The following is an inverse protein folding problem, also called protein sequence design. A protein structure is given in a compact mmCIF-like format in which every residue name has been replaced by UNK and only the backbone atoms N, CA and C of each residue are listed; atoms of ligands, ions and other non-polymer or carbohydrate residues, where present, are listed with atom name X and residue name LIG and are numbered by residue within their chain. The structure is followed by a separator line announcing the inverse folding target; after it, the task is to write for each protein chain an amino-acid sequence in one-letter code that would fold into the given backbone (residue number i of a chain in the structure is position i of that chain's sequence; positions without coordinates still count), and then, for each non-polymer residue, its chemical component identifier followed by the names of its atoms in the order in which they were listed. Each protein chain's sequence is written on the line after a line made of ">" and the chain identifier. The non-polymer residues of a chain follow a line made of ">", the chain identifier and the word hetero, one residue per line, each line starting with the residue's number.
data_IF_547659290266
#
_entry.id   IF_547659290266
#
_cell.length_a   1.000
_cell.length_b   1.000
_cell.length_c   1.000
_cell.angle_alpha   90.00
_cell.angle_beta   90.00
_cell.angle_gamma   90.00
#
_symmetry.space_group_name_H-M   'P 1'
#
loop_
_entity.id
_entity.type
_entity.pdbx_description
1 polymer ?
#
# COMPACT_ATOMS: atom_id res chain seq x y z
N UNK A 1 21.13 -14.71 15.20
CA UNK A 1 20.41 -14.56 13.90
C UNK A 1 21.04 -13.87 12.60
N UNK A 2 21.18 -14.56 11.61
CA UNK A 2 22.27 -14.08 10.75
C UNK A 2 21.35 -13.75 9.04
N UNK A 3 20.04 -13.24 9.65
CA UNK A 3 20.14 -12.58 8.17
C UNK A 3 19.70 -11.48 8.35
N UNK A 4 20.86 -10.85 7.89
CA UNK A 4 20.83 -9.12 7.71
C UNK A 4 20.02 -7.96 7.25
N UNK A 5 18.65 -8.73 6.59
CA UNK A 5 17.76 -8.35 6.06
C UNK A 5 16.89 -7.93 7.31
N UNK A 6 16.51 -9.10 7.84
CA UNK A 6 15.95 -8.66 9.55
C UNK A 6 16.30 -8.10 10.41
N UNK A 7 18.19 -8.26 10.55
CA UNK A 7 19.10 -7.17 11.10
C UNK A 7 18.51 -5.98 11.43
N UNK A 8 18.39 -5.55 9.69
CA UNK A 8 18.02 -3.95 9.46
C UNK A 8 16.81 -3.72 9.69
N UNK A 9 15.57 -3.94 9.21
CA UNK A 9 14.09 -4.16 9.80
C UNK A 9 14.23 -3.77 11.31
N UNK A 10 14.78 -4.47 12.16
CA UNK A 10 15.23 -4.07 13.71
C UNK A 10 15.47 -3.15 13.83
N UNK A 11 16.51 -3.04 13.28
CA UNK A 11 17.21 -1.42 13.69
C UNK A 11 16.68 -0.38 13.51
N UNK A 12 15.99 -0.64 11.83
CA UNK A 12 15.14 0.69 11.35
C UNK A 12 14.40 0.37 12.41
N UNK A 13 13.06 0.02 12.47
CA UNK A 13 12.23 0.24 13.28
C UNK A 13 12.84 0.33 14.73
N UNK A 14 13.80 0.23 15.51
CA UNK A 14 13.53 -0.01 16.67
C UNK A 14 13.08 -1.29 17.44
N UNK A 15 13.54 -2.38 17.14
CA UNK A 15 12.52 -3.15 17.51
C UNK A 15 13.08 -4.20 18.28
N UNK A 16 13.20 -4.69 19.92
CA UNK A 16 13.41 -5.26 20.45
C UNK A 16 13.04 -6.77 21.23
N UNK A 17 14.09 -7.48 21.08
CA UNK A 17 13.50 -8.85 21.45
C UNK A 17 13.16 -9.50 22.51
N UNK A 18 11.69 -9.94 22.53
CA UNK A 18 11.32 -10.25 23.81
C UNK A 18 10.21 -8.96 23.95
N UNK A 19 10.32 -8.10 23.72
CA UNK A 19 9.49 -7.07 24.43
C UNK A 19 8.05 -6.79 23.92
N UNK A 20 7.15 -6.64 24.93
CA UNK A 20 5.55 -6.36 24.18
C UNK A 20 5.42 -5.27 24.17
N UNK A 21 4.73 -4.68 23.35
CA UNK A 21 4.61 -3.23 22.73
C UNK A 21 3.13 -3.15 22.97
N UNK A 22 3.30 -2.47 24.15
CA UNK A 22 1.53 -1.80 23.89
C UNK A 22 1.33 -0.26 23.05
N UNK A 23 2.50 0.39 22.93
CA UNK A 23 2.08 1.67 22.04
C UNK A 23 3.21 1.86 21.02
N UNK A 24 3.50 2.57 20.06
CA UNK A 24 4.19 2.80 18.89
C UNK A 24 5.67 4.06 19.47
N UNK A 25 5.22 4.56 20.69
CA UNK A 25 5.71 6.09 20.97
C UNK A 25 7.54 5.32 21.44
N UNK A 26 8.30 4.13 21.42
CA UNK A 26 9.50 3.60 21.61
C UNK A 26 10.04 3.34 20.40
N UNK A 27 9.03 3.54 19.05
CA UNK A 27 9.80 2.81 18.13
C UNK A 27 10.46 3.77 17.29
N UNK A 28 11.36 3.91 16.33
CA UNK A 28 12.01 5.07 15.52
C UNK A 28 10.60 5.33 14.65
N UNK A 29 9.79 4.11 14.03
CA UNK A 29 8.65 4.70 13.32
C UNK A 29 7.23 4.53 13.72
N UNK A 30 6.01 4.90 13.76
CA UNK A 30 5.06 4.66 14.68
C UNK A 30 4.21 3.68 13.04
N UNK A 31 4.71 3.55 12.11
CA UNK A 31 4.01 3.01 11.17
C UNK A 31 4.71 2.03 10.06
N UNK A 32 4.97 1.22 9.65
CA UNK A 32 5.37 0.34 8.76
C UNK A 32 4.32 0.21 7.34
N UNK A 33 4.88 1.29 6.49
CA UNK A 33 4.27 0.92 5.03
C UNK A 33 4.75 -0.72 4.21
N UNK A 34 3.87 -1.24 3.66
CA UNK A 34 4.11 -2.34 2.70
C UNK A 34 3.50 -2.21 1.57
N UNK A 35 4.84 -1.80 0.77
CA UNK A 35 4.41 -1.11 -0.62
C UNK A 35 4.95 -2.46 -1.81
N UNK A 36 4.11 -3.29 -1.84
CA UNK A 36 4.25 -4.52 -2.86
C UNK A 36 3.38 -4.58 -4.25
N UNK A 37 3.72 -5.01 -4.83
CA UNK A 37 3.65 -5.49 -6.58
C UNK A 37 1.80 -6.25 -6.61
N UNK A 38 0.64 -5.86 -6.71
CA UNK A 38 -0.31 -6.64 -7.32
C UNK A 38 -0.05 -8.00 -7.82
N UNK A 39 0.68 -8.64 -7.37
CA UNK A 39 0.91 -9.49 -8.46
C UNK A 39 1.33 -10.80 -7.47
N UNK A 40 1.18 -12.53 -7.25
CA UNK A 40 0.97 -13.15 -6.64
C UNK A 40 2.29 -13.19 -5.60
N UNK A 41 3.24 -12.90 -6.17
CA UNK A 41 4.96 -12.55 -5.84
C UNK A 41 4.83 -11.21 -4.44
N UNK A 42 4.20 -10.49 -4.69
CA UNK A 42 3.79 -9.44 -3.91
C UNK A 42 2.95 -9.55 -2.20
N UNK A 43 1.65 -10.40 -2.76
CA UNK A 43 0.85 -11.23 -1.64
C UNK A 43 1.56 -12.08 -1.29
N UNK A 44 2.42 -12.64 -1.29
CA UNK A 44 3.86 -13.90 -0.70
C UNK A 44 4.70 -13.08 0.07
N UNK A 45 4.85 -12.14 -0.29
CA UNK A 45 6.01 -11.14 0.61
C UNK A 45 5.48 -10.97 1.76
N UNK A 46 4.05 -9.87 1.12
CA UNK A 46 3.56 -9.36 2.23
C UNK A 46 3.23 -10.09 3.24
N UNK A 47 2.61 -11.15 3.19
CA UNK A 47 2.64 -12.65 4.00
C UNK A 47 3.40 -13.08 4.60
N UNK A 48 4.83 -13.30 4.39
CA UNK A 48 5.92 -13.22 4.83
C UNK A 48 6.40 -12.17 6.10
N UNK A 49 6.14 -11.28 5.74
CA UNK A 49 6.48 -9.53 6.25
C UNK A 49 5.51 -10.02 7.52
N UNK A 50 4.23 -10.14 7.63
CA UNK A 50 2.90 -10.19 8.42
C UNK A 50 3.34 -11.43 9.28
N UNK A 51 3.61 -12.40 8.67
CA UNK A 51 4.28 -13.90 9.51
C UNK A 51 5.58 -13.41 10.74
N UNK A 52 6.48 -12.65 10.07
CA UNK A 52 7.55 -12.56 10.82
C UNK A 52 7.12 -11.50 12.20
N UNK A 53 6.37 -10.33 11.58
CA UNK A 53 5.91 -9.33 12.78
C UNK A 53 5.01 -10.41 14.15
N UNK A 54 4.29 -11.05 13.53
CA UNK A 54 3.19 -11.90 13.82
C UNK A 54 4.04 -12.63 15.00
N UNK A 55 4.87 -13.83 14.36
CA UNK A 55 5.99 -14.52 15.16
C UNK A 55 6.74 -13.83 16.25
N UNK A 56 7.28 -12.58 15.94
CA UNK A 56 8.18 -11.83 17.28
C UNK A 56 7.35 -11.05 17.93
N UNK A 57 6.91 -10.25 17.49
CA UNK A 57 5.96 -9.31 18.17
C UNK A 57 4.50 -9.23 17.83
N UNK A 58 3.64 -10.12 18.05
CA UNK A 58 2.18 -9.84 17.67
C UNK A 58 1.57 -9.21 18.67
N UNK A 59 2.28 -8.29 19.26
CA UNK A 59 1.30 -7.06 20.18
C UNK A 59 1.38 -6.00 19.20
N UNK A 60 2.23 -5.58 18.18
CA UNK A 60 2.92 -4.50 17.71
C UNK A 60 1.18 -5.26 16.46
N UNK A 61 0.96 -5.90 16.04
CA UNK A 61 -0.42 -6.10 15.16
C UNK A 61 -1.60 -5.87 15.43
N UNK A 62 -1.61 -5.89 17.31
CA UNK A 62 -2.50 -5.29 17.67
C UNK A 62 -2.77 -3.65 17.72
N UNK A 63 -1.95 -2.86 17.35
CA UNK A 63 -1.89 -1.41 17.44
C UNK A 63 -2.61 -0.95 16.11
N UNK A 64 -3.55 -0.11 16.23
CA UNK A 64 -4.64 0.10 15.19
C UNK A 64 -3.38 0.99 13.88
N UNK A 65 -3.72 0.61 12.85
CA UNK A 65 -2.42 1.60 12.35
C UNK A 65 -1.08 0.98 11.94
N UNK A 66 -0.46 0.50 12.72
CA UNK A 66 0.79 -0.09 12.38
C UNK A 66 1.60 -0.27 11.41
N UNK A 67 0.58 -1.38 11.02
CA UNK A 67 1.05 -2.11 9.54
C UNK A 67 -0.13 -1.36 8.70
N UNK A 68 0.72 -1.02 7.37
CA UNK A 68 -0.51 -0.44 6.33
C UNK A 68 0.00 -1.04 5.39
N UNK A 69 -1.16 -1.60 4.15
CA UNK A 69 -0.42 -1.76 2.93
C UNK A 69 -0.64 -0.34 2.07
N UNK A 70 0.51 0.07 1.20
CA UNK A 70 0.05 0.44 -0.08
C UNK A 70 -0.47 -0.24 -1.41
N UNK A 71 -1.54 0.46 -1.48
CA UNK A 71 -2.02 -0.24 -2.91
C UNK A 71 -1.91 0.93 -4.52
N UNK A 72 -1.58 0.71 -4.91
CA UNK A 72 -1.78 1.91 -6.46
C UNK A 72 -2.92 1.41 -7.42
N UNK A 73 -3.27 2.32 -7.57
CA UNK A 73 -4.72 2.33 -8.35
C UNK A 73 -3.97 2.22 -9.92
N UNK A 74 -4.53 0.71 -10.33
CA UNK A 74 -4.66 0.60 -11.83
C UNK A 74 -5.24 1.25 -13.15
N UNK A 75 -6.16 1.83 -12.49
CA UNK A 75 -6.91 3.12 -13.72
C UNK A 75 -7.06 4.34 -12.72
N UNK A 76 -7.07 5.49 -13.75
CA UNK A 76 -7.59 6.21 -13.54
C UNK A 76 -8.44 7.09 -14.39
N UNK A 77 -9.97 7.53 -13.94
CA UNK A 77 -10.51 8.25 -14.30
C UNK A 77 -10.23 9.37 -14.75
N UNK A 78 -10.11 11.04 -15.23
CA UNK A 78 -10.26 11.97 -15.22
C UNK A 78 -11.80 12.73 -15.66
N UNK A 79 -12.25 13.24 -15.02
CA UNK A 79 -13.41 13.97 -15.79
C UNK A 79 -13.04 15.26 -16.69
N UNK A 80 -13.06 15.42 -18.01
CA UNK A 80 -12.68 16.54 -18.61
C UNK A 80 -13.03 17.80 -18.07
N UNK A 81 -14.17 18.17 -18.01
CA UNK A 81 -14.65 18.97 -17.06
C UNK A 81 -14.80 20.24 -15.84
N UNK A 82 -14.97 19.29 -14.79
CA UNK A 82 -14.56 19.71 -13.69
C UNK A 82 -13.04 19.02 -12.82
N UNK A 83 -12.47 18.27 -13.78
CA UNK A 83 -11.13 17.53 -13.41
C UNK A 83 -11.24 16.72 -11.97
N UNK A 84 -11.99 16.45 -11.74
CA UNK A 84 -13.01 15.30 -10.65
C UNK A 84 -11.99 13.81 -10.91
N UNK A 85 -11.34 13.57 -10.05
CA UNK A 85 -10.29 12.11 -10.33
C UNK A 85 -10.88 10.89 -9.86
N UNK A 86 -11.04 10.13 -10.40
CA UNK A 86 -11.64 8.63 -9.91
C UNK A 86 -10.74 7.82 -9.99
N UNK A 87 -10.46 6.46 -9.09
CA UNK A 87 -9.09 5.99 -9.15
C UNK A 87 -9.62 4.69 -8.67
N UNK A 88 -9.25 3.68 -9.77
CA UNK A 88 -9.74 1.96 -9.47
C UNK A 88 -8.44 1.14 -9.43
N UNK A 89 -9.15 0.60 -8.14
CA UNK A 89 -8.08 -0.47 -7.35
C UNK A 89 -8.10 -1.72 -8.14
N UNK A 90 -9.37 -2.24 -9.09
CA UNK A 90 -9.55 -3.72 -9.71
C UNK A 90 -10.20 -3.48 -11.40
N UNK A 91 -9.93 -3.97 -12.01
CA UNK A 91 -10.93 -4.01 -13.71
C UNK A 91 -11.85 -4.76 -13.70
N UNK A 92 -12.76 -5.44 -12.69
CA UNK A 92 -13.80 -5.55 -12.27
C UNK A 92 -14.76 -3.84 -11.83
N UNK A 93 -14.11 -3.28 -11.01
CA UNK A 93 -14.60 -2.00 -10.54
C UNK A 93 -14.61 -0.68 -11.53
N UNK A 94 -13.57 -0.99 -12.36
CA UNK A 94 -13.66 0.30 -13.43
C UNK A 94 -14.41 -0.18 -14.33
N UNK A 95 -14.74 -1.67 -14.86
CA UNK A 95 -15.62 -1.91 -15.92
C UNK A 95 -17.18 -1.50 -15.27
N UNK A 96 -17.37 -1.81 -14.21
CA UNK A 96 -18.91 -2.13 -14.06
C UNK A 96 -19.05 -0.40 -13.56
N UNK A 97 -17.99 0.54 -13.01
CA UNK A 97 -18.05 1.99 -12.73
C UNK A 97 -18.18 2.33 -14.90
N UNK A 98 -17.29 2.36 -15.52
CA UNK A 98 -17.87 2.07 -17.00
C UNK A 98 -19.35 1.54 -17.54
N UNK A 99 -19.74 0.51 -17.41
CA UNK A 99 -21.20 0.47 -17.96
C UNK A 99 -22.14 1.16 -17.49
N UNK A 100 -21.75 1.68 -15.82
CA UNK A 100 -22.97 2.38 -15.01
C UNK A 100 -23.07 4.07 -16.09
N UNK A 101 -21.97 4.27 -16.89
CA UNK A 101 -21.98 5.57 -17.30
C UNK A 101 -22.76 5.64 -18.86
N UNK A 102 -23.02 4.88 -19.08
CA UNK A 102 -23.62 4.68 -20.25
C UNK A 102 -23.44 5.56 -21.73
N UNK A 103 -23.56 6.76 -22.02
CA UNK A 103 -23.62 7.74 -23.17
C UNK A 103 -22.59 8.68 -22.54
N UNK A 104 -22.17 8.80 -21.02
CA UNK A 104 -21.12 9.91 -20.81
C UNK A 104 -19.95 9.43 -20.90
N UNK A 105 -19.47 8.16 -21.13
CA UNK A 105 -18.17 7.65 -20.86
C UNK A 105 -17.21 8.63 -21.67
N UNK A 106 -17.45 9.35 -22.24
CA UNK A 106 -16.76 10.41 -23.12
C UNK A 106 -16.51 11.40 -22.52
N UNK A 107 -16.98 11.80 -21.79
CA UNK A 107 -16.11 12.76 -20.43
C UNK A 107 -15.46 12.35 -19.90
N UNK A 108 -14.99 11.23 -19.68
CA UNK A 108 -13.59 10.89 -18.83
C UNK A 108 -12.63 10.93 -19.90
N UNK A 109 -11.64 11.47 -19.42
CA UNK A 109 -9.75 10.39 -19.68
C UNK A 109 -9.69 9.57 -18.75
N UNK A 110 -9.44 8.68 -19.47
CA UNK A 110 -9.05 7.03 -18.87
C UNK A 110 -7.51 7.29 -18.95
N UNK A 111 -7.10 6.56 -17.84
CA UNK A 111 -5.58 6.57 -17.63
C UNK A 111 -4.82 5.21 -16.96
N UNK A 112 -4.35 4.34 -17.92
CA UNK A 112 -3.92 2.76 -17.48
C UNK A 112 -2.80 3.28 -16.83
N UNK A 113 -2.68 2.13 -15.61
CA UNK A 113 -1.12 2.31 -15.02
C UNK A 113 -1.14 1.08 -14.84
N UNK A 114 -0.13 0.46 -15.93
CA UNK A 114 0.26 -0.81 -15.55
C UNK A 114 1.61 -1.39 -15.42
N UNK A 115 1.97 -2.16 -14.34
CA UNK A 115 3.41 -2.08 -14.20
C UNK A 115 4.76 -1.24 -13.84
N UNK A 116 5.65 -1.72 -12.85
CA UNK A 116 7.00 -0.83 -12.34
C UNK A 116 7.46 0.02 -13.31
N UNK A 117 7.26 0.01 -14.36
CA UNK A 117 8.10 0.93 -15.23
C UNK A 117 7.89 2.86 -14.85
N UNK A 118 6.66 2.93 -14.27
CA UNK A 118 6.21 3.92 -14.72
C UNK A 118 6.21 4.58 -12.66
N UNK A 119 6.79 4.17 -11.86
CA UNK A 119 6.75 4.57 -10.36
C UNK A 119 7.79 5.86 -10.25
N UNK A 120 8.97 5.75 -10.62
CA UNK A 120 10.33 6.30 -10.52
C UNK A 120 10.12 7.70 -11.11
N UNK A 121 8.29 8.44 -10.98
CA UNK A 121 8.43 9.34 -11.38
C UNK A 121 6.70 10.43 -11.13
N UNK A 122 6.88 10.12 -9.75
CA UNK A 122 5.38 10.57 -9.52
C UNK A 122 5.11 10.71 -8.34
N UNK A 123 4.81 11.93 -8.20
CA UNK A 123 4.68 12.89 -6.75
C UNK A 123 3.68 13.22 -6.73
N UNK A 124 2.27 12.41 -6.95
CA UNK A 124 0.96 12.42 -6.76
C UNK A 124 0.11 11.21 -6.41
N UNK A 125 0.52 10.10 -6.33
CA UNK A 125 0.43 8.86 -5.49
C UNK A 125 0.47 8.63 -4.28
N UNK A 126 1.62 9.10 -3.74
CA UNK A 126 1.44 8.97 -2.06
C UNK A 126 0.30 9.20 -1.72
N UNK A 127 -0.28 9.04 -0.72
CA UNK A 127 -1.29 9.27 0.62
C UNK A 127 -0.43 10.28 1.04
N UNK A 128 -1.28 11.75 1.36
CA UNK A 128 -0.74 12.68 2.10
C UNK A 128 -1.28 12.46 3.41
N UNK A 129 -0.33 11.74 4.12
CA UNK A 129 -0.55 11.79 5.50
C UNK A 129 -0.53 12.82 6.58
N UNK A 130 -1.65 13.65 6.61
CA UNK A 130 -1.89 14.63 7.11
C UNK A 130 -1.85 14.57 9.06
#
# INVERSE_FOLDING_TARGET
>A
MENAEIQNIKQILGLQQGKEYESTKGLRYGHLMIMTDRDHDGSHIKGLLINFIHSFWPSLLKIPSFMVEFITPIVKATHNRNKNVLSFYSMPEYEAWKESLERNASSWSIKYWVGNKHIKRRKGIFPRYS
#
